data_IF_362477403275
#
_entry.id   IF_362477403275
#
_cell.length_a   1.000
_cell.length_b   1.000
_cell.length_c   1.000
_cell.angle_alpha   90.00
_cell.angle_beta   90.00
_cell.angle_gamma   90.00
#
_symmetry.space_group_name_H-M   'P 1'
#
loop_
_entity.id
_entity.type
_entity.pdbx_description
1 polymer ?
#
# COMPACT_ATOMS: atom_id res chain seq x y z
N UNK A 1 -67.76 -15.32 23.45
CA UNK A 1 -66.90 -16.87 23.36
C UNK A 1 -65.82 -16.70 23.18
N UNK A 2 -64.68 -17.02 24.38
CA UNK A 2 -63.02 -17.27 24.33
C UNK A 2 -62.43 -16.36 23.81
N UNK A 3 -61.70 -15.56 24.63
CA UNK A 3 -60.42 -15.32 24.80
C UNK A 3 -59.50 -15.11 24.18
N UNK A 4 -58.26 -13.67 23.80
CA UNK A 4 -57.19 -13.68 24.86
C UNK A 4 -56.28 -13.80 23.89
N UNK A 5 -54.94 -13.05 24.46
CA UNK A 5 -53.42 -13.10 23.77
C UNK A 5 -52.60 -13.95 24.75
N UNK A 6 -51.41 -14.00 24.20
CA UNK A 6 -50.41 -13.76 24.64
C UNK A 6 -49.34 -14.60 25.00
N UNK A 7 -48.10 -14.76 25.45
CA UNK A 7 -46.56 -15.14 25.37
C UNK A 7 -46.78 -16.15 25.90
N UNK A 8 -45.18 -16.88 25.55
CA UNK A 8 -44.22 -17.47 26.29
C UNK A 8 -44.53 -18.67 27.07
N UNK A 9 -43.28 -19.35 26.67
CA UNK A 9 -42.36 -20.28 27.76
C UNK A 9 -42.58 -21.58 28.12
N UNK A 10 -41.65 -22.83 27.96
CA UNK A 10 -41.29 -24.22 28.26
C UNK A 10 -42.70 -25.07 28.68
N UNK A 11 -42.26 -26.19 28.40
CA UNK A 11 -42.45 -27.45 29.01
C UNK A 11 -41.63 -28.13 29.88
N UNK A 12 -41.73 -28.38 31.47
CA UNK A 12 -41.04 -29.32 31.94
C UNK A 12 -41.50 -30.22 32.28
N UNK A 13 -40.60 -31.92 32.94
CA UNK A 13 -41.03 -32.48 33.95
C UNK A 13 -39.46 -33.17 34.28
N UNK A 14 -39.02 -32.90 36.03
CA UNK A 14 -39.78 -33.52 37.10
C UNK A 14 -39.05 -35.01 37.31
N UNK A 15 -38.50 -35.69 38.56
CA UNK A 15 -38.52 -35.26 39.78
C UNK A 15 -37.85 -35.67 40.81
N UNK A 16 -37.09 -35.44 41.64
CA UNK A 16 -36.95 -35.93 42.93
C UNK A 16 -36.59 -37.30 43.52
N UNK A 17 -35.49 -38.06 44.25
CA UNK A 17 -34.93 -37.45 45.64
C UNK A 17 -33.74 -38.35 45.96
N UNK A 18 -33.11 -38.11 46.94
CA UNK A 18 -32.75 -38.32 48.11
C UNK A 18 -32.57 -39.74 48.04
N UNK A 19 -31.16 -40.69 48.49
CA UNK A 19 -30.86 -40.31 49.95
C UNK A 19 -29.47 -41.88 50.41
N UNK A 20 -28.59 -40.96 51.37
CA UNK A 20 -27.14 -41.71 51.64
C UNK A 20 -27.27 -42.91 51.93
N UNK A 21 -26.26 -44.00 51.71
CA UNK A 21 -25.83 -44.92 53.15
C UNK A 21 -24.68 -45.43 52.63
N UNK A 22 -23.59 -45.73 53.46
CA UNK A 22 -22.37 -45.86 53.75
C UNK A 22 -21.76 -47.59 54.33
N UNK A 23 -20.90 -47.64 54.08
CA UNK A 23 -19.75 -48.43 55.19
C UNK A 23 -19.80 -50.29 54.41
N UNK A 24 -18.62 -50.73 54.27
CA UNK A 24 -17.61 -51.40 55.13
C UNK A 24 -16.97 -52.54 54.27
N UNK A 25 -15.64 -53.24 54.44
CA UNK A 25 -14.62 -53.88 54.43
C UNK A 25 -14.85 -55.53 53.94
N UNK A 26 -14.41 -55.97 53.35
CA UNK A 26 -12.61 -56.37 53.63
C UNK A 26 -12.05 -57.96 53.29
N UNK A 27 -11.20 -58.00 53.02
CA UNK A 27 -10.48 -59.29 52.50
C UNK A 27 -9.44 -59.43 51.46
N UNK A 28 -7.99 -59.15 51.29
CA UNK A 28 -6.94 -60.46 51.62
C UNK A 28 -6.69 -61.02 50.70
N UNK A 29 -5.55 -61.10 50.09
CA UNK A 29 -4.78 -62.21 49.72
C UNK A 29 -4.06 -61.97 48.48
N UNK A 30 -2.22 -62.08 49.06
CA UNK A 30 -1.36 -61.90 48.53
C UNK A 30 -1.10 -63.13 47.90
N UNK A 31 0.19 -63.10 46.40
CA UNK A 31 0.70 -63.87 45.98
C UNK A 31 2.13 -63.34 45.42
N UNK A 32 3.21 -63.87 46.23
CA UNK A 32 4.74 -63.39 45.46
C UNK A 32 5.57 -64.53 44.83
N UNK A 33 6.57 -63.96 44.02
CA UNK A 33 7.57 -64.80 43.67
C UNK A 33 7.26 -64.97 41.91
N UNK A 34 8.72 -64.63 41.29
CA UNK A 34 10.03 -64.38 41.57
C UNK A 34 10.65 -64.14 40.11
N UNK A 35 11.56 -62.72 40.20
CA UNK A 35 12.81 -62.88 39.24
C UNK A 35 12.74 -62.95 38.42
N UNK A 36 13.42 -62.20 37.51
CA UNK A 36 14.96 -62.39 36.59
C UNK A 36 14.29 -61.83 34.75
N UNK A 37 14.69 -60.46 34.41
CA UNK A 37 16.15 -60.36 33.99
C UNK A 37 16.16 -58.72 33.64
N UNK A 38 17.31 -57.98 34.00
CA UNK A 38 17.55 -56.54 33.48
C UNK A 38 18.07 -57.09 32.32
N UNK A 39 17.75 -56.37 31.11
CA UNK A 39 18.40 -56.02 30.25
C UNK A 39 17.41 -54.75 28.56
N UNK A 40 16.16 -54.54 29.09
CA UNK A 40 15.47 -54.01 28.04
C UNK A 40 14.80 -52.88 28.46
N UNK A 41 15.53 -52.11 29.32
CA UNK A 41 14.55 -50.17 29.87
C UNK A 41 15.78 -49.15 28.86
N UNK A 42 16.53 -49.27 28.43
CA UNK A 42 17.71 -48.45 28.08
C UNK A 42 17.45 -48.15 26.91
N UNK A 43 17.07 -48.80 25.91
CA UNK A 43 17.20 -48.51 24.40
C UNK A 43 15.26 -48.00 23.78
N UNK A 44 14.13 -47.47 24.47
CA UNK A 44 13.14 -47.30 24.73
C UNK A 44 12.95 -46.10 24.81
N UNK A 45 13.88 -44.77 25.79
CA UNK A 45 13.25 -43.53 25.81
C UNK A 45 14.65 -42.12 25.07
N UNK A 46 15.83 -43.34 23.82
CA UNK A 46 15.60 -41.98 23.58
C UNK A 46 15.35 -42.02 21.87
N UNK A 47 14.25 -43.06 21.65
CA UNK A 47 13.80 -42.83 20.46
C UNK A 47 11.83 -41.80 20.49
N UNK A 48 12.26 -41.84 21.48
CA UNK A 48 10.93 -40.75 21.64
C UNK A 48 10.79 -39.57 22.04
N UNK A 49 12.61 -38.54 21.78
CA UNK A 49 12.41 -37.88 22.39
C UNK A 49 12.87 -37.14 20.85
N UNK A 50 13.75 -37.66 19.90
CA UNK A 50 13.70 -36.87 18.90
C UNK A 50 12.72 -36.81 17.43
N UNK A 51 11.49 -37.50 17.97
CA UNK A 51 10.36 -36.86 17.36
C UNK A 51 9.41 -35.89 18.09
N UNK A 52 9.47 -35.39 18.63
CA UNK A 52 8.82 -34.66 19.44
C UNK A 52 9.78 -33.06 19.78
N UNK A 53 11.04 -33.05 18.73
CA UNK A 53 11.79 -31.65 18.62
C UNK A 53 11.73 -31.53 17.10
N UNK A 54 11.45 -32.51 15.99
CA UNK A 54 11.30 -32.01 14.79
C UNK A 54 9.92 -31.62 14.45
N UNK A 55 8.85 -31.86 15.15
CA UNK A 55 7.70 -30.96 14.92
C UNK A 55 7.33 -29.71 15.44
N UNK A 56 7.39 -29.66 16.28
CA UNK A 56 7.77 -28.39 17.17
C UNK A 56 8.56 -27.47 16.41
N UNK A 57 9.78 -27.72 15.92
CA UNK A 57 10.45 -26.98 14.99
C UNK A 57 9.95 -26.26 13.71
N UNK A 58 9.29 -27.40 13.38
CA UNK A 58 8.31 -26.52 12.21
C UNK A 58 7.16 -25.67 12.32
N UNK A 59 6.45 -26.46 13.48
CA UNK A 59 5.43 -25.11 13.76
C UNK A 59 5.83 -24.11 13.91
N UNK A 60 6.88 -24.07 14.85
CA UNK A 60 7.49 -22.46 15.15
C UNK A 60 8.04 -21.94 14.26
N UNK A 61 8.74 -22.59 12.82
CA UNK A 61 9.58 -22.07 11.65
C UNK A 61 8.02 -21.55 10.88
N UNK A 62 7.04 -22.19 10.78
CA UNK A 62 5.28 -22.09 10.17
C UNK A 62 4.78 -20.60 10.94
N UNK A 63 4.94 -20.01 11.75
CA UNK A 63 4.74 -18.69 12.65
C UNK A 63 5.46 -17.94 12.38
N UNK A 64 7.07 -18.06 11.59
CA UNK A 64 7.96 -16.63 11.60
C UNK A 64 7.50 -16.72 9.71
N UNK A 65 6.78 -17.06 8.97
CA UNK A 65 6.37 -16.89 7.72
C UNK A 65 4.71 -16.46 7.28
N UNK A 66 4.67 -15.15 8.25
CA UNK A 66 3.54 -14.84 7.99
C UNK A 66 3.44 -13.05 8.14
N UNK A 67 4.81 -12.65 7.90
CA UNK A 67 4.95 -11.20 6.84
C UNK A 67 4.20 -11.76 5.90
N UNK A 68 2.90 -11.79 5.40
CA UNK A 68 2.65 -11.46 3.93
C UNK A 68 3.16 -9.96 3.41
N UNK A 69 3.68 -9.89 2.69
CA UNK A 69 4.65 -9.06 1.73
C UNK A 69 3.68 -8.48 1.19
N UNK A 70 2.45 -7.95 1.87
CA UNK A 70 1.31 -6.64 1.39
C UNK A 70 2.52 -5.48 1.04
N UNK A 71 2.52 -4.82 -0.09
CA UNK A 71 3.14 -3.35 -0.05
C UNK A 71 2.46 -2.45 1.28
N UNK A 72 3.67 -2.08 1.94
CA UNK A 72 3.46 -1.35 2.94
C UNK A 72 2.90 -0.76 2.75
N UNK A 73 1.77 -0.04 2.80
CA UNK A 73 0.92 1.34 2.82
C UNK A 73 1.14 1.82 4.49
N UNK A 74 1.76 1.48 4.96
CA UNK A 74 2.75 1.79 6.33
C UNK A 74 3.84 2.88 6.21
N UNK A 75 3.70 4.21 7.15
CA UNK A 75 4.32 5.11 6.93
C UNK A 75 5.57 4.17 7.95
N UNK A 76 6.81 4.55 7.56
CA UNK A 76 7.84 4.52 8.45
C UNK A 76 9.39 4.94 8.03
N UNK A 77 9.46 6.22 9.24
CA UNK A 77 10.46 7.17 8.45
C UNK A 77 11.76 6.32 8.61
N UNK A 78 12.27 7.04 7.52
CA UNK A 78 14.10 6.66 7.90
C UNK A 78 14.64 8.10 8.05
N UNK A 79 15.47 8.08 9.23
CA UNK A 79 16.14 9.58 9.54
C UNK A 79 16.93 9.93 8.90
N UNK A 80 17.77 9.37 8.08
CA UNK A 80 18.85 9.57 7.22
C UNK A 80 18.33 10.68 5.99
N UNK A 81 17.02 10.65 5.64
CA UNK A 81 16.42 11.63 4.38
C UNK A 81 15.99 12.60 5.49
N UNK A 82 15.85 12.97 6.38
CA UNK A 82 14.79 14.02 7.27
C UNK A 82 16.40 14.79 7.66
N UNK A 83 17.72 14.99 6.91
CA UNK A 83 18.64 15.96 6.40
C UNK A 83 18.57 16.84 5.06
N UNK A 84 18.53 17.99 5.37
CA UNK A 84 18.09 19.35 4.97
C UNK A 84 19.35 20.62 5.17
N UNK A 85 19.24 21.24 3.85
CA UNK A 85 19.83 22.52 4.27
C UNK A 85 18.81 23.99 4.40
N UNK A 86 18.20 24.14 5.52
CA UNK A 86 17.11 25.47 5.14
C UNK A 86 17.42 26.48 4.28
N UNK A 87 18.82 26.82 4.46
CA UNK A 87 19.26 27.88 3.98
C UNK A 87 19.48 28.25 2.38
N UNK A 88 19.17 27.25 1.84
CA UNK A 88 19.56 26.47 0.42
C UNK A 88 18.98 27.30 -0.72
N UNK A 89 19.51 27.99 -1.46
CA UNK A 89 18.31 28.29 -2.22
C UNK A 89 19.32 27.48 -4.06
N UNK A 90 19.85 26.52 -3.28
CA UNK A 90 20.54 25.82 -5.08
C UNK A 90 19.23 25.06 -5.44
N UNK A 91 19.19 25.03 -6.89
CA UNK A 91 18.35 24.27 -7.79
C UNK A 91 18.23 22.82 -8.42
N UNK A 92 17.66 21.71 -8.49
CA UNK A 92 18.08 20.70 -9.33
C UNK A 92 17.36 20.60 -10.63
N UNK A 93 18.05 20.44 -11.55
CA UNK A 93 18.00 20.47 -12.98
C UNK A 93 17.22 19.27 -13.82
N UNK A 94 16.06 19.44 -13.85
CA UNK A 94 14.91 18.18 -14.30
C UNK A 94 14.92 18.45 -15.50
N UNK A 95 15.73 19.09 -16.17
CA UNK A 95 15.56 19.53 -18.32
C UNK A 95 15.62 18.10 -18.94
N UNK A 96 15.93 16.85 -18.43
CA UNK A 96 16.42 15.38 -19.58
C UNK A 96 14.89 15.15 -18.85
N UNK A 97 13.93 14.91 -17.55
CA UNK A 97 13.11 14.71 -17.30
C UNK A 97 11.61 15.11 -18.08
N UNK A 98 12.05 16.95 -18.31
CA UNK A 98 10.94 17.51 -18.67
C UNK A 98 11.21 17.22 -20.19
N UNK A 99 11.85 17.03 -20.66
CA UNK A 99 12.57 16.56 -22.45
C UNK A 99 11.64 15.47 -22.39
N UNK A 100 11.40 14.80 -21.69
CA UNK A 100 10.75 13.11 -21.90
C UNK A 100 9.41 13.45 -21.73
N UNK A 101 8.92 14.29 -20.80
CA UNK A 101 7.40 14.63 -20.59
C UNK A 101 6.99 15.39 -21.88
N UNK A 102 7.40 16.25 -22.66
CA UNK A 102 7.56 17.28 -23.58
C UNK A 102 7.08 16.36 -24.63
N UNK A 103 7.73 15.04 -24.96
CA UNK A 103 7.65 14.11 -26.19
C UNK A 103 6.89 12.77 -25.79
N UNK A 104 6.37 12.69 -24.35
CA UNK A 104 5.77 11.39 -24.66
C UNK A 104 5.27 11.29 -23.43
N UNK A 105 4.31 12.74 -22.89
CA UNK A 105 3.24 12.93 -22.67
C UNK A 105 1.92 13.65 -22.98
N UNK A 106 0.95 12.98 -23.69
CA UNK A 106 -0.17 13.67 -23.90
C UNK A 106 -1.32 13.34 -22.98
N UNK A 107 -2.12 14.63 -23.58
CA UNK A 107 -3.35 14.80 -22.66
C UNK A 107 -4.45 14.66 -23.26
N UNK A 108 -5.58 13.53 -23.18
CA UNK A 108 -6.91 13.46 -23.95
C UNK A 108 -7.69 14.33 -23.53
N UNK A 109 -9.20 14.16 -23.96
CA UNK A 109 -10.25 15.09 -24.09
C UNK A 109 -11.09 15.60 -22.77
N UNK A 110 -10.36 14.14 -21.84
CA UNK A 110 -10.92 14.13 -20.69
C UNK A 110 -10.02 14.86 -19.55
N UNK A 111 -9.11 15.19 -19.97
CA UNK A 111 -8.05 15.71 -19.73
C UNK A 111 -6.88 15.00 -18.50
N UNK A 112 -6.64 13.48 -18.90
CA UNK A 112 -6.47 12.29 -18.55
C UNK A 112 -4.33 12.87 -19.30
N UNK A 113 -3.47 12.47 -18.49
CA UNK A 113 -2.38 12.55 -18.99
C UNK A 113 -1.87 10.81 -19.10
N UNK A 114 -1.40 10.93 -20.55
CA UNK A 114 -1.33 9.57 -21.28
C UNK A 114 0.81 9.61 -21.25
N UNK A 115 1.11 8.46 -21.01
CA UNK A 115 2.32 7.92 -21.91
C UNK A 115 2.20 7.44 -22.74
N UNK A 116 2.84 7.56 -24.07
CA UNK A 116 2.98 7.33 -25.23
C UNK A 116 4.03 6.23 -25.35
N UNK A 117 3.97 5.02 -24.46
CA UNK A 117 4.93 4.28 -24.53
C UNK A 117 5.02 3.44 -26.29
N UNK A 118 3.72 2.96 -26.66
CA UNK A 118 3.50 2.42 -27.46
C UNK A 118 4.98 2.89 -28.96
N UNK A 119 5.17 4.31 -28.92
CA UNK A 119 6.10 5.30 -29.71
C UNK A 119 7.66 5.31 -29.13
N UNK A 120 7.71 4.93 -28.08
CA UNK A 120 9.13 5.29 -27.06
C UNK A 120 10.34 4.76 -27.76
N UNK A 121 11.16 6.08 -28.57
CA UNK A 121 12.41 5.59 -28.78
C UNK A 121 13.79 5.40 -28.35
N UNK A 122 14.82 4.80 -28.40
CA UNK A 122 16.14 4.69 -27.71
C UNK A 122 16.29 6.19 -27.08
N UNK A 123 15.99 7.00 -27.99
CA UNK A 123 16.24 8.60 -27.72
C UNK A 123 15.70 8.59 -26.19
N UNK A 124 14.27 8.16 -25.98
CA UNK A 124 13.51 8.65 -24.81
C UNK A 124 13.93 7.81 -23.51
N UNK A 125 14.03 6.74 -24.03
CA UNK A 125 15.02 5.77 -23.09
C UNK A 125 16.01 6.44 -22.29
N UNK A 126 17.03 6.68 -23.06
CA UNK A 126 18.28 7.19 -22.94
C UNK A 126 18.34 8.46 -21.64
N UNK A 127 16.92 9.29 -21.79
CA UNK A 127 16.61 10.35 -21.47
C UNK A 127 16.17 9.97 -20.37
N UNK A 128 15.40 8.93 -19.91
CA UNK A 128 15.18 8.40 -18.70
C UNK A 128 16.24 7.63 -17.66
N UNK A 129 16.77 7.00 -18.41
CA UNK A 129 18.38 6.43 -17.74
C UNK A 129 19.18 7.74 -17.47
N UNK A 130 19.55 8.09 -18.27
CA UNK A 130 20.69 9.66 -18.06
C UNK A 130 19.91 10.58 -17.00
N UNK A 131 18.85 11.07 -17.15
CA UNK A 131 18.05 11.18 -15.79
C UNK A 131 18.14 10.64 -14.30
N UNK A 132 17.66 9.41 -14.64
CA UNK A 132 17.63 8.57 -13.68
C UNK A 132 19.16 8.44 -12.69
N UNK A 133 20.12 8.23 -13.81
CA UNK A 133 21.59 8.64 -13.02
C UNK A 133 22.13 9.90 -12.40
N UNK A 134 21.94 11.13 -12.94
CA UNK A 134 22.06 11.69 -12.61
C UNK A 134 21.55 12.65 -10.91
N UNK A 135 20.15 12.09 -11.35
CA UNK A 135 19.46 11.91 -9.70
C UNK A 135 20.32 11.32 -8.56
N UNK A 136 20.73 9.97 -8.81
CA UNK A 136 21.79 9.47 -7.80
C UNK A 136 23.16 9.91 -7.71
N UNK A 137 23.34 11.11 -8.09
CA UNK A 137 24.54 11.34 -7.77
C UNK A 137 24.67 12.94 -6.86
N UNK A 138 23.36 12.87 -6.93
CA UNK A 138 23.27 14.54 -6.07
C UNK A 138 22.76 13.88 -4.65
N UNK A 139 23.91 14.71 -3.87
CA UNK A 139 23.77 15.16 -2.47
C UNK A 139 22.55 15.58 -2.03
N UNK A 140 21.50 14.69 -2.01
CA UNK A 140 20.21 15.33 -1.41
C UNK A 140 20.24 16.17 -0.34
N UNK A 141 20.58 16.23 0.57
CA UNK A 141 21.06 17.10 2.18
C UNK A 141 21.77 18.38 2.19
N UNK A 142 22.29 18.52 0.99
CA UNK A 142 22.54 20.10 0.73
C UNK A 142 21.53 20.89 -0.11
N UNK A 143 20.06 20.74 0.08
CA UNK A 143 18.74 21.16 -0.66
C UNK A 143 17.81 21.68 0.17
N UNK A 144 17.23 22.43 0.35
CA UNK A 144 16.03 22.62 1.42
C UNK A 144 14.55 21.82 1.18
N UNK A 145 13.63 21.78 2.14
CA UNK A 145 12.47 20.70 1.85
C UNK A 145 11.98 20.82 0.28
N UNK A 146 12.15 21.80 0.06
CA UNK A 146 10.57 21.99 -1.25
C UNK A 146 10.97 21.18 -2.29
N UNK A 147 12.83 21.72 -2.51
CA UNK A 147 13.78 21.55 -3.73
C UNK A 147 13.16 19.80 -3.66
N UNK A 148 14.16 19.20 -2.25
CA UNK A 148 13.99 17.81 -1.86
C UNK A 148 12.74 17.19 -1.86
N UNK A 149 10.99 17.65 -1.86
CA UNK A 149 9.92 16.93 -2.09
C UNK A 149 10.10 16.73 -3.66
N UNK A 150 9.91 17.98 -4.60
CA UNK A 150 10.14 17.94 -6.27
C UNK A 150 11.34 16.99 -6.59
N UNK A 151 12.87 16.84 -5.99
CA UNK A 151 13.49 15.45 -6.18
C UNK A 151 12.43 14.07 -6.83
N UNK A 152 11.86 13.61 -4.91
CA UNK A 152 11.27 12.65 -4.96
C UNK A 152 10.21 12.73 -5.63
N UNK A 153 9.43 13.28 -5.62
CA UNK A 153 8.29 13.38 -6.98
C UNK A 153 8.78 12.90 -7.92
N UNK A 154 9.71 13.70 -8.64
CA UNK A 154 10.16 13.49 -10.05
C UNK A 154 10.55 12.39 -10.52
N UNK A 155 11.81 12.07 -9.44
CA UNK A 155 12.32 10.66 -9.31
C UNK A 155 11.73 9.52 -9.09
N UNK A 156 10.72 9.60 -8.14
CA UNK A 156 9.63 8.05 -8.40
C UNK A 156 8.37 8.17 -9.30
N UNK A 157 8.35 9.27 -10.08
CA UNK A 157 7.21 8.88 -11.73
C UNK A 157 8.04 8.63 -12.63
N UNK A 158 9.84 9.06 -12.58
CA UNK A 158 10.83 8.71 -13.61
C UNK A 158 10.83 7.24 -13.65
N UNK A 159 11.20 6.80 -12.04
CA UNK A 159 11.31 4.86 -12.29
C UNK A 159 10.10 4.80 -13.09
N UNK A 160 8.84 4.89 -12.29
CA UNK A 160 7.88 4.15 -12.74
C UNK A 160 7.51 3.93 -14.16
N UNK A 161 7.78 5.94 -14.96
CA UNK A 161 7.59 5.52 -16.21
C UNK A 161 8.48 4.24 -17.02
N UNK A 162 9.89 4.45 -16.17
CA UNK A 162 11.00 3.67 -17.21
C UNK A 162 11.12 2.28 -16.74
N UNK A 163 10.12 1.26 -15.67
CA UNK A 163 9.82 0.42 -15.38
C UNK A 163 8.62 0.04 -16.13
N UNK A 164 7.53 0.59 -16.55
CA UNK A 164 6.85 0.39 -17.69
C UNK A 164 7.32 0.12 -19.03
N UNK A 165 8.06 1.36 -19.67
CA UNK A 165 8.87 1.67 -20.36
C UNK A 165 9.31 -0.16 -20.99
N UNK A 166 10.13 -0.48 -19.74
CA UNK A 166 10.79 -2.13 -19.61
C UNK A 166 10.37 -3.22 -19.89
N UNK A 167 9.05 -3.04 -19.58
CA UNK A 167 7.93 -4.41 -19.17
C UNK A 167 6.56 -4.18 -20.10
N UNK A 168 6.77 -3.33 -21.51
CA UNK A 168 5.66 -2.72 -22.27
C UNK A 168 5.49 -3.43 -23.50
N UNK A 169 4.78 -4.24 -24.35
CA UNK A 169 3.22 -4.43 -23.97
C UNK A 169 3.18 -4.98 -22.54
N UNK A 170 1.70 -4.26 -21.67
CA UNK A 170 1.73 -4.79 -20.63
C UNK A 170 -0.09 -3.92 -20.68
N UNK A 171 -1.04 -5.11 -19.50
CA UNK A 171 -2.48 -4.59 -19.82
C UNK A 171 -2.45 -3.28 -18.05
N UNK A 172 -1.84 -3.71 -17.30
CA UNK A 172 -1.48 -3.29 -15.95
C UNK A 172 -0.12 -3.50 -15.04
N UNK A 173 0.32 -2.25 -14.53
CA UNK A 173 1.40 -2.12 -13.96
C UNK A 173 2.25 -3.77 -12.66
N UNK A 174 0.47 -4.22 -12.96
CA UNK A 174 0.64 -5.68 -11.57
C UNK A 174 1.28 -6.63 -12.48
N UNK A 175 1.01 -6.89 -13.62
CA UNK A 175 1.74 -7.96 -14.21
C UNK A 175 3.52 -7.93 -14.10
N UNK A 176 4.12 -7.15 -13.85
CA UNK A 176 5.45 -6.98 -13.84
C UNK A 176 6.15 -7.29 -12.45
N UNK A 177 5.98 -8.78 -11.93
CA UNK A 177 6.58 -9.24 -11.15
C UNK A 177 8.07 -9.49 -10.88
N UNK A 178 8.94 -8.11 -10.79
CA UNK A 178 10.17 -7.91 -10.33
C UNK A 178 10.74 -7.81 -8.65
N UNK A 179 9.62 -7.51 -8.08
CA UNK A 179 9.48 -7.45 -6.76
C UNK A 179 10.32 -8.41 -6.14
N UNK A 180 10.97 -8.73 -4.85
CA UNK A 180 10.88 -10.08 -4.23
C UNK A 180 10.04 -10.63 -3.65
N UNK A 181 9.77 -11.84 -3.35
CA UNK A 181 8.62 -12.72 -2.89
C UNK A 181 7.74 -13.21 -3.77
N UNK A 182 7.51 -14.59 -3.57
CA UNK A 182 6.54 -15.57 -3.82
C UNK A 182 5.39 -14.87 -4.41
N UNK A 183 4.64 -14.04 -3.49
CA UNK A 183 3.62 -13.60 -3.59
C UNK A 183 3.44 -11.92 -3.64
N UNK A 184 4.45 -11.02 -4.58
CA UNK A 184 4.48 -9.89 -4.68
C UNK A 184 3.71 -9.82 -5.82
N UNK A 185 2.98 -8.34 -5.67
CA UNK A 185 2.42 -8.44 -7.21
C UNK A 185 3.25 -6.55 -7.21
N UNK A 186 3.46 -6.56 -8.60
CA UNK A 186 3.91 -5.48 -9.19
C UNK A 186 5.53 -4.92 -8.74
N UNK A 187 5.68 -4.21 -9.58
CA UNK A 187 7.01 -4.03 -9.18
C UNK A 187 7.61 -2.84 -8.09
N UNK A 188 6.55 -2.68 -6.98
CA UNK A 188 6.72 -1.43 -5.93
C UNK A 188 8.08 -2.06 -5.00
N UNK A 189 7.72 -3.17 -4.55
CA UNK A 189 9.14 -3.50 -3.77
C UNK A 189 10.66 -4.30 -4.59
N UNK A 190 10.88 -3.69 -6.00
CA UNK A 190 11.86 -4.20 -6.60
C UNK A 190 12.91 -2.52 -6.16
N UNK A 191 14.36 -3.13 -5.77
CA UNK A 191 15.58 -2.13 -5.97
C UNK A 191 15.24 -1.76 -6.89
N UNK A 192 15.41 -0.27 -7.54
CA UNK A 192 15.47 0.34 -9.01
C UNK A 192 16.31 1.23 -9.25
N UNK A 193 16.86 2.67 -7.75
CA UNK A 193 17.59 2.97 -8.14
C UNK A 193 18.39 2.61 -6.65
N UNK A 194 20.17 3.37 -6.75
CA UNK A 194 20.96 3.44 -5.44
C UNK A 194 20.88 4.72 -5.06
N UNK A 195 20.85 5.45 -3.84
CA UNK A 195 20.90 7.10 -3.16
C UNK A 195 21.47 6.87 -1.96
N UNK A 196 22.64 7.76 -1.85
CA UNK A 196 23.45 7.88 -0.77
C UNK A 196 23.87 6.33 -0.18
N UNK A 197 23.77 5.52 -0.89
CA UNK A 197 24.38 4.18 -1.08
C UNK A 197 23.46 3.40 -0.14
N UNK A 198 22.18 3.77 -0.59
CA UNK A 198 20.77 2.83 -0.19
C UNK A 198 20.27 2.58 -1.55
N UNK A 199 20.28 0.98 -1.87
CA UNK A 199 19.28 0.91 -2.65
C UNK A 199 17.41 1.23 -2.00
N UNK A 200 16.88 1.68 -2.98
CA UNK A 200 15.47 2.04 -2.88
C UNK A 200 14.76 1.52 -3.75
N UNK A 201 13.71 1.01 -3.97
CA UNK A 201 12.08 0.80 -3.82
C UNK A 201 11.11 1.62 -4.43
N UNK A 202 10.19 1.77 -5.36
CA UNK A 202 9.38 2.75 -5.17
C UNK A 202 8.51 2.82 -3.54
N UNK A 203 8.33 1.61 -2.72
CA UNK A 203 7.52 1.56 -1.82
C UNK A 203 8.46 2.46 -0.69
N UNK A 204 9.30 2.49 -0.83
CA UNK A 204 10.53 3.39 0.00
C UNK A 204 10.78 5.10 -0.12
N UNK A 205 10.64 4.91 -1.50
CA UNK A 205 10.25 6.93 -2.09
C UNK A 205 8.65 6.89 -1.47
N UNK A 206 8.13 6.53 -1.64
CA UNK A 206 6.37 6.84 -1.27
C UNK A 206 6.10 6.93 0.40
N UNK A 207 6.10 5.41 1.07
CA UNK A 207 6.03 5.50 2.02
C UNK A 207 7.18 5.37 3.32
N UNK A 208 8.19 5.41 3.07
CA UNK A 208 9.38 6.03 4.16
C UNK A 208 10.23 7.50 4.16
N UNK A 209 10.11 8.02 2.78
CA UNK A 209 10.50 9.03 2.42
C UNK A 209 9.49 10.76 2.35
N UNK A 210 8.36 10.22 1.16
CA UNK A 210 7.78 11.13 0.93
C UNK A 210 6.65 11.13 1.81
N UNK A 211 6.10 10.55 2.53
CA UNK A 211 4.76 10.16 2.99
C UNK A 211 4.87 10.20 4.42
N UNK A 212 6.31 10.02 5.08
CA UNK A 212 6.65 10.03 6.27
C UNK A 212 7.18 11.45 6.94
N UNK A 213 7.89 11.91 5.52
CA UNK A 213 8.88 13.40 6.02
C UNK A 213 7.80 14.77 5.76
N UNK A 214 6.93 14.90 4.94
CA UNK A 214 6.18 15.99 4.43
C UNK A 214 5.03 15.46 4.87
N UNK A 215 4.14 14.64 5.23
CA UNK A 215 2.79 14.47 5.91
C UNK A 215 2.08 15.56 5.24
N UNK A 216 1.93 15.19 3.66
CA UNK A 216 0.68 16.24 2.97
C UNK A 216 0.40 15.50 2.27
N UNK A 217 -0.83 15.63 2.32
CA UNK A 217 -1.83 14.78 1.54
C UNK A 217 -1.96 15.00 -0.06
N UNK A 218 -1.51 15.97 -0.42
CA UNK A 218 -1.40 16.55 -1.59
C UNK A 218 -0.74 15.91 -2.23
N UNK A 219 0.55 14.98 -1.88
CA UNK A 219 1.80 13.97 -3.01
C UNK A 219 1.04 13.06 -3.11
N UNK A 220 -0.15 12.50 -2.52
CA UNK A 220 -0.75 11.52 -3.29
C UNK A 220 -1.39 11.48 -4.48
N UNK A 221 -1.42 13.21 -5.30
CA UNK A 221 -1.69 13.24 -6.59
C UNK A 221 -0.90 13.84 -7.34
N UNK A 222 0.52 13.78 -6.89
CA UNK A 222 1.78 14.12 -7.36
C UNK A 222 2.19 12.89 -7.99
N UNK A 223 1.79 11.67 -7.07
CA UNK A 223 2.54 10.30 -7.65
C UNK A 223 1.35 9.61 -8.44
N UNK A 224 2.03 8.91 -9.80
CA UNK A 224 1.63 8.57 -10.93
C UNK A 224 2.15 7.00 -10.70
N UNK A 225 1.09 6.31 -10.56
CA UNK A 225 1.43 4.62 -11.10
C UNK A 225 1.42 3.99 -12.05
N UNK A 226 1.08 4.97 -13.28
CA UNK A 226 1.14 4.49 -14.31
C UNK A 226 -0.35 3.66 -15.24
N UNK A 227 -1.60 4.24 -14.11
CA UNK A 227 -2.76 3.58 -14.43
C UNK A 227 -3.50 4.81 -14.59
N UNK A 228 -4.70 4.35 -15.39
CA UNK A 228 -5.84 5.43 -15.75
C UNK A 228 -6.34 5.60 -14.51
N UNK A 229 -6.16 4.82 -13.58
CA UNK A 229 -6.85 5.34 -12.09
C UNK A 229 -6.24 6.25 -11.31
N UNK A 230 -5.08 6.19 -11.82
CA UNK A 230 -4.02 6.95 -10.87
C UNK A 230 -4.03 8.89 -11.03
N UNK A 231 -3.64 9.52 -10.13
CA UNK A 231 -3.21 11.16 -10.37
C UNK A 231 -2.20 11.09 -11.73
N UNK A 232 -2.61 11.98 -12.29
CA UNK A 232 -1.99 12.33 -13.64
C UNK A 232 -1.01 12.57 -13.39
N UNK A 233 0.15 11.98 -14.57
CA UNK A 233 1.69 11.93 -14.71
C UNK A 233 1.41 13.88 -15.15
N UNK A 234 2.37 14.78 -13.95
CA UNK A 234 1.89 16.18 -14.80
C UNK A 234 3.22 16.25 -15.68
N UNK A 235 2.52 16.61 -16.75
CA UNK A 235 3.12 17.41 -18.00
C UNK A 235 4.56 18.20 -17.53
N UNK A 236 4.69 19.11 -16.25
CA UNK A 236 6.08 19.96 -16.16
C UNK A 236 6.45 18.87 -15.11
N UNK A 237 7.55 18.98 -14.45
CA UNK A 237 8.65 18.12 -13.74
C UNK A 237 8.42 19.47 -12.43
N UNK A 238 8.21 18.61 -11.20
CA UNK A 238 8.01 19.39 -9.88
C UNK A 238 9.22 20.12 -9.63
N UNK A 239 9.32 21.42 -9.15
CA UNK A 239 10.15 22.76 -9.51
C UNK A 239 10.41 23.02 -7.64
N UNK A 240 10.84 23.30 -6.79
CA UNK A 240 10.60 23.42 -5.24
C UNK A 240 10.22 24.81 -5.26
N UNK A 241 10.37 26.11 -6.43
CA UNK A 241 10.11 26.90 -6.30
C UNK A 241 8.63 27.32 -6.31
N UNK A 242 7.82 26.05 -7.52
CA UNK A 242 6.74 26.08 -7.64
C UNK A 242 5.75 24.79 -6.75
N UNK A 243 6.59 24.73 -5.61
CA UNK A 243 5.79 23.11 -5.24
C UNK A 243 4.65 23.04 -5.21
N UNK A 244 4.25 24.19 -4.35
CA UNK A 244 2.27 24.60 -3.55
C UNK A 244 2.00 24.74 -4.66
N UNK A 245 1.93 25.35 -5.67
CA UNK A 245 1.36 25.61 -7.10
C UNK A 245 0.85 24.27 -7.22
N UNK A 246 1.60 23.94 -8.10
CA UNK A 246 1.96 22.23 -8.85
C UNK A 246 0.99 21.25 -7.69
N UNK A 247 1.03 21.18 -6.46
CA UNK A 247 0.52 20.41 -5.64
C UNK A 247 -0.68 20.82 -5.66
N UNK A 248 -1.50 21.40 -5.18
CA UNK A 248 -2.57 22.74 -5.35
C UNK A 248 -3.44 21.88 -6.65
N UNK A 249 -2.62 22.18 -7.73
CA UNK A 249 -3.18 22.21 -8.74
C UNK A 249 -3.30 20.71 -9.07
N UNK A 250 -2.70 19.70 -8.25
CA UNK A 250 -2.34 18.31 -8.78
C UNK A 250 -3.57 17.58 -7.84
N UNK A 251 -3.97 18.21 -6.92
CA UNK A 251 -5.28 17.95 -6.04
C UNK A 251 -6.41 18.34 -6.64
N UNK A 252 -6.52 19.12 -6.94
CA UNK A 252 -7.76 20.02 -7.96
C UNK A 252 -8.25 19.28 -8.97
N UNK A 253 -6.93 18.90 -9.90
CA UNK A 253 -7.19 18.33 -11.16
C UNK A 253 -8.06 16.76 -10.67
N UNK A 254 -7.37 16.04 -9.95
CA UNK A 254 -7.33 15.00 -9.83
C UNK A 254 -8.46 14.59 -9.03
N UNK A 255 -9.57 15.26 -8.24
CA UNK A 255 -10.62 15.62 -7.00
C UNK A 255 -11.75 16.13 -8.10
N UNK A 256 -11.24 16.81 -8.97
CA UNK A 256 -12.96 17.30 -10.16
C UNK A 256 -12.58 16.29 -11.51
N UNK A 257 -11.93 15.31 -11.04
CA UNK A 257 -11.93 14.06 -11.87
C UNK A 257 -12.78 12.99 -11.89
N UNK A 258 -13.67 12.20 -12.49
CA UNK A 258 -14.29 11.52 -12.51
C UNK A 258 -13.66 9.87 -12.06
N UNK A 259 -12.28 10.20 -12.12
CA UNK A 259 -11.49 9.22 -11.64
C UNK A 259 -10.83 9.20 -10.08
N UNK A 260 -11.02 10.82 -9.48
CA UNK A 260 -10.92 11.08 -8.62
C UNK A 260 -12.33 11.08 -6.93
N UNK A 261 -13.19 11.95 -7.97
CA UNK A 261 -14.52 11.51 -7.04
C UNK A 261 -15.56 12.15 -7.92
N UNK A 262 -16.29 11.31 -7.38
CA UNK A 262 -17.39 12.32 -8.01
C UNK A 262 -19.12 11.59 -7.18
N UNK A 263 -20.11 12.09 -7.48
CA UNK A 263 -21.30 11.91 -6.56
C UNK A 263 -22.37 11.74 -7.44
N UNK A 264 -23.06 10.85 -7.80
CA UNK A 264 -24.25 9.99 -8.41
C UNK A 264 -24.95 9.53 -7.45
N UNK A 265 -26.29 10.11 -7.95
CA UNK A 265 -27.44 10.47 -7.18
C UNK A 265 -27.50 10.17 -5.60
N UNK A 266 -26.73 11.47 -5.66
CA UNK A 266 -26.48 11.30 -4.00
C UNK A 266 -25.33 11.06 -2.98
N UNK A 267 -25.26 9.48 -3.60
CA UNK A 267 -23.89 8.81 -3.03
C UNK A 267 -22.79 9.26 -3.50
N UNK A 268 -21.40 9.64 -2.38
CA UNK A 268 -20.23 9.67 -2.99
C UNK A 268 -19.30 8.24 -3.15
N UNK A 269 -18.79 8.13 -4.48
CA UNK A 269 -17.69 7.47 -4.72
C UNK A 269 -16.91 7.77 -5.19
N UNK A 270 -15.50 7.62 -4.35
CA UNK A 270 -13.97 8.16 -4.82
C UNK A 270 -13.50 6.79 -5.19
N UNK A 271 -11.56 7.67 -5.01
CA UNK A 271 -10.72 7.03 -5.72
C UNK A 271 -10.32 6.33 -4.26
N UNK A 272 -10.08 4.97 -5.10
CA UNK A 272 -9.63 3.67 -4.09
C UNK A 272 -8.33 4.34 -3.49
N UNK A 273 -7.45 5.38 -3.73
CA UNK A 273 -6.31 5.91 -2.99
C UNK A 273 -6.67 6.58 -1.73
N UNK A 274 -8.10 7.31 -1.41
CA UNK A 274 -8.96 7.49 -0.60
C UNK A 274 -9.07 6.34 0.77
N UNK A 275 -8.88 4.91 0.24
CA UNK A 275 -9.58 3.67 1.27
C UNK A 275 -7.78 3.43 1.93
N UNK A 276 -6.73 3.36 0.57
CA UNK A 276 -5.91 3.18 0.74
C UNK A 276 -4.67 3.77 1.95
N UNK A 277 -5.18 4.95 1.35
CA UNK A 277 -4.07 6.33 2.50
C UNK A 277 -5.09 6.85 3.65
N UNK A 278 -6.14 6.31 3.92
CA UNK A 278 -7.29 7.09 5.05
C UNK A 278 -6.86 8.09 5.70
N UNK A 279 -5.95 7.48 6.61
CA UNK A 279 -4.84 8.03 7.59
C UNK A 279 -4.17 9.29 7.26
N UNK A 280 -4.05 9.40 6.34
CA UNK A 280 -3.19 10.35 5.49
C UNK A 280 -3.77 11.55 5.46
N UNK A 281 -5.34 11.09 5.19
CA UNK A 281 -6.32 12.36 5.33
C UNK A 281 -6.97 12.82 6.46
N UNK A 282 -6.75 12.28 7.95
CA UNK A 282 -6.91 12.39 8.60
C UNK A 282 -7.55 11.19 9.36
N UNK A 283 -7.53 10.35 8.97
CA UNK A 283 -8.10 8.46 9.52
C UNK A 283 -9.08 8.35 9.48
N UNK A 284 -10.28 9.33 8.80
CA UNK A 284 -11.69 9.08 9.01
C UNK A 284 -12.22 9.31 7.51
N UNK A 285 -13.30 8.86 7.20
CA UNK A 285 -14.19 8.96 5.92
C UNK A 285 -14.41 10.56 5.94
N UNK A 286 -15.32 10.78 7.15
CA UNK A 286 -15.32 12.48 7.71
C UNK A 286 -14.21 13.37 6.99
N UNK A 287 -12.88 13.09 7.72
CA UNK A 287 -11.77 13.67 7.35
C UNK A 287 -11.40 14.20 5.89
N UNK A 288 -11.74 12.70 5.26
CA UNK A 288 -11.60 12.66 4.01
C UNK A 288 -12.62 13.98 3.15
N UNK A 289 -13.97 13.74 3.36
CA UNK A 289 -14.66 14.68 2.70
C UNK A 289 -13.98 15.74 3.12
N UNK A 290 -13.93 15.72 4.61
CA UNK A 290 -13.22 17.54 4.76
C UNK A 290 -11.87 17.73 3.62
N UNK A 291 -10.46 17.26 3.29
CA UNK A 291 -9.67 16.98 2.48
C UNK A 291 -10.34 17.42 1.49
N UNK A 292 -11.47 16.58 0.27
CA UNK A 292 -11.65 16.67 -0.52
C UNK A 292 -12.57 17.95 -0.92
N UNK A 293 -13.12 18.71 0.20
CA UNK A 293 -13.94 20.25 0.25
C UNK A 293 -13.23 21.27 -0.11
N UNK A 294 -11.76 21.29 0.56
CA UNK A 294 -10.84 22.26 0.03
C UNK A 294 -10.50 22.51 -1.32
N UNK A 295 -10.66 21.08 -1.81
CA UNK A 295 -9.98 21.71 -3.42
C UNK A 295 -10.90 20.99 -4.67
N UNK A 296 -12.25 20.72 -4.39
CA UNK A 296 -13.36 20.50 -5.29
C UNK A 296 -13.95 21.98 -5.56
N UNK A 297 -14.56 21.74 -6.87
CA UNK A 297 -14.93 23.02 -7.45
C UNK A 297 -16.10 22.65 -7.80
N UNK A 298 -16.91 23.73 -8.10
CA UNK A 298 -18.82 23.42 -8.43
C UNK A 298 -18.52 22.53 -9.63
N UNK A 299 -19.89 21.47 -10.34
CA UNK A 299 -21.01 21.46 -9.00
C UNK A 299 -20.35 20.61 -7.56
N UNK A 300 -19.31 20.12 -7.92
CA UNK A 300 -18.78 19.20 -6.75
C UNK A 300 -18.77 19.32 -5.38
N UNK A 301 -18.12 20.86 -5.22
CA UNK A 301 -17.91 21.16 -3.83
C UNK A 301 -19.33 21.60 -2.97
N UNK A 302 -20.57 22.01 -3.79
CA UNK A 302 -22.10 22.01 -3.25
C UNK A 302 -22.51 20.59 -3.06
N UNK A 303 -22.01 19.70 -3.73
CA UNK A 303 -22.25 18.35 -3.52
C UNK A 303 -21.99 17.65 -2.26
N UNK A 304 -20.47 17.83 -2.45
CA UNK A 304 -20.24 16.98 -1.37
C UNK A 304 -20.23 18.27 0.15
N UNK A 305 -20.90 19.37 0.18
CA UNK A 305 -21.35 19.68 1.72
C UNK A 305 -22.75 19.31 2.16
N UNK A 306 -23.46 17.82 1.86
CA UNK A 306 -24.16 17.54 2.07
C UNK A 306 -24.10 15.72 2.39
N UNK A 307 -22.28 15.50 2.28
CA UNK A 307 -22.11 13.89 2.56
C UNK A 307 -21.18 13.92 3.61
N UNK A 308 -21.53 13.15 4.18
CA UNK A 308 -20.92 13.12 5.63
C UNK A 308 -20.41 11.48 5.35
N UNK A 309 -19.98 10.71 4.52
CA UNK A 309 -19.35 9.18 4.31
C UNK A 309 -19.43 9.32 2.64
N UNK A 310 -18.06 8.60 2.36
CA UNK A 310 -18.18 7.70 1.11
C UNK A 310 -18.73 6.24 1.14
N UNK A 311 -19.46 6.06 0.21
CA UNK A 311 -20.58 5.11 -0.52
C UNK A 311 -19.79 4.08 -1.47
N UNK A 312 -18.48 4.35 -1.29
CA UNK A 312 -18.13 3.53 -2.99
C UNK A 312 -16.63 4.12 -2.93
N UNK A 313 -15.57 2.86 -3.80
CA UNK A 313 -14.64 2.95 -4.31
C UNK A 313 -14.18 2.54 -5.17
N UNK A 314 -13.57 3.14 -6.43
CA UNK A 314 -13.37 2.97 -7.83
C UNK A 314 -11.67 3.01 -8.04
N UNK A 315 -11.27 1.81 -8.73
CA UNK A 315 -9.67 2.61 -9.29
C UNK A 315 -9.75 1.55 -11.01
N UNK A 316 -9.09 2.19 -11.61
CA UNK A 316 -9.19 1.91 -13.36
C UNK A 316 -7.34 0.97 -12.90
N UNK A 317 -6.99 -0.32 -12.79
CA UNK A 317 -5.60 -0.61 -13.28
C UNK A 317 -5.17 -0.69 -14.82
N UNK A 318 -5.91 -0.49 -15.53
CA UNK A 318 -5.06 -0.45 -16.79
C UNK A 318 -4.35 0.75 -17.15
N UNK A 319 -3.18 0.29 -17.78
CA UNK A 319 -2.10 1.47 -18.11
C UNK A 319 -2.30 2.55 -18.90
N UNK A 320 -2.07 3.37 -18.47
CA UNK A 320 -1.99 5.03 -18.39
C UNK A 320 -1.39 5.48 -20.14
N UNK A 321 -1.57 4.47 -21.23
CA UNK A 321 -1.28 4.42 -22.35
C UNK A 321 -2.39 5.03 -23.42
N UNK A 322 -1.98 5.95 -24.26
CA UNK A 322 -2.94 5.94 -25.80
C UNK A 322 -3.44 4.77 -25.83
N UNK A 323 -5.02 4.29 -26.20
CA UNK A 323 -5.27 3.14 -26.81
C UNK A 323 -4.35 3.25 -28.71
N UNK A 324 -3.90 1.92 -28.66
CA UNK A 324 -3.44 1.99 -29.97
C UNK A 324 -4.42 2.47 -31.02
N UNK A 325 -4.03 3.78 -31.77
CA UNK A 325 -5.10 4.40 -32.79
C UNK A 325 -5.96 3.13 -33.46
N UNK A 326 -7.12 3.92 -34.03
CA UNK A 326 -8.15 3.39 -34.31
C UNK A 326 -7.82 3.84 -36.11
#
# INVERSE_FOLDING_TARGET
MFKTACSNKYMSLFRKLTTKRKMKKSSKCAYTQSHVGSRALLKKQYFSLVTFTKKSLVLLLMLLFTELANASFYKNLWPKWEVNNPLSHKVINHQLWQTFLNRRVITNEENINLVDYNHMTQIDLNLLKDYLKSMSEINIDNYNRNEQLAYWLNVYNALTVQIVANYYPITTIQEINISPGLFSVGPWGANLITIKDTPLTLDDINNRIIRAIWNDPRTHYALNNATIGAPNLSRKAYQGNKLEEQLNQAATTYINSLRGVHVVEGKLITSKIYEWYEEDFGGTKQDVVFHLLIFATEPLQSQLKHINSIDGYIYNWHINSPTADL
#
